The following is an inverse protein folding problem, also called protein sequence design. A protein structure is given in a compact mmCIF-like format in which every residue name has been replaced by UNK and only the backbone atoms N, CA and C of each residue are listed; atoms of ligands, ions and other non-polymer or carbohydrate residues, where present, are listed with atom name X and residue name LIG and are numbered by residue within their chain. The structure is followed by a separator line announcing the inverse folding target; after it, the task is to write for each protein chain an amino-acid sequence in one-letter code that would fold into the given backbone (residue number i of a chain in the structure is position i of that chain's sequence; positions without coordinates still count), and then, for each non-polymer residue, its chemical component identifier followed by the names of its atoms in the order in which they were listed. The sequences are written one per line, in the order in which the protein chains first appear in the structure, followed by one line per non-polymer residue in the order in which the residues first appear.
data_IF_113619484540
#
_entry.id   IF_113619484540
#
_cell.length_a   1.000
_cell.length_b   1.000
_cell.length_c   1.000
_cell.angle_alpha   90.00
_cell.angle_beta   90.00
_cell.angle_gamma   90.00
#
_symmetry.space_group_name_H-M   'P 1'
#
loop_
_entity.id
_entity.type
_entity.pdbx_description
1 polymer ?
#
# COMPACT_ATOMS: atom_id res chain seq x y z
N UNK A 1 -6.50 -9.32 6.90
CA UNK A 1 -7.54 -9.15 7.51
C UNK A 1 -8.36 -10.83 7.49
N UNK A 2 -8.50 -11.35 8.76
CA UNK A 2 -9.20 -13.12 8.16
C UNK A 2 -10.12 -13.06 7.45
N UNK A 3 -11.38 -12.36 7.56
CA UNK A 3 -12.03 -12.21 7.47
C UNK A 3 -12.32 -11.80 5.44
N UNK A 4 -11.72 -10.72 4.85
CA UNK A 4 -11.29 -10.86 3.83
C UNK A 4 -10.45 -11.54 3.01
N UNK A 5 -9.62 -12.36 4.07
CA UNK A 5 -8.58 -13.45 3.12
C UNK A 5 -9.45 -14.83 3.17
N UNK A 6 -10.18 -14.98 4.05
CA UNK A 6 -11.36 -15.69 3.88
C UNK A 6 -12.28 -15.80 2.78
N UNK A 7 -12.83 -14.62 2.51
CA UNK A 7 -13.38 -14.54 0.94
C UNK A 7 -13.21 -14.50 0.03
N UNK A 8 -11.69 -13.74 0.02
CA UNK A 8 -10.70 -14.43 -1.32
C UNK A 8 -10.27 -15.39 -1.77
N UNK A 9 -9.85 -16.13 -0.10
CA UNK A 9 -9.43 -18.00 -0.66
C UNK A 9 -10.53 -18.88 -1.31
N UNK A 10 -12.03 -18.37 -1.15
CA UNK A 10 -13.07 -18.81 -1.43
C UNK A 10 -13.27 -18.29 -2.86
N UNK A 11 -13.39 -17.03 -3.44
CA UNK A 11 -13.02 -16.20 -4.64
C UNK A 11 -12.92 -17.01 -5.64
N UNK A 12 -11.36 -17.05 -5.23
CA UNK A 12 -10.33 -17.59 -6.35
C UNK A 12 -9.46 -19.18 -5.61
N UNK A 13 -10.12 -19.83 -5.41
CA UNK A 13 -10.12 -21.49 -5.16
C UNK A 13 -9.65 -22.42 -6.16
N UNK A 14 -10.29 -21.36 -7.28
CA UNK A 14 -10.73 -22.50 -8.47
C UNK A 14 -9.36 -21.95 -9.53
N UNK A 15 -8.56 -20.66 -9.36
CA UNK A 15 -7.59 -19.72 -10.53
C UNK A 15 -6.19 -19.90 -9.53
N UNK A 16 -5.21 -21.19 -10.29
CA UNK A 16 -3.92 -21.70 -9.84
C UNK A 16 -2.96 -20.44 -9.65
N UNK A 17 -3.00 -19.45 -10.33
CA UNK A 17 -2.54 -18.34 -11.03
C UNK A 17 -2.71 -17.16 -9.81
N UNK A 18 -3.53 -17.38 -8.78
CA UNK A 18 -3.58 -16.57 -7.77
C UNK A 18 -2.81 -16.98 -6.26
N UNK A 19 -1.96 -16.45 -5.92
CA UNK A 19 -1.53 -16.50 -4.34
C UNK A 19 -2.28 -15.75 -3.38
N UNK A 20 -2.29 -16.46 -2.57
CA UNK A 20 -3.06 -15.61 -1.23
C UNK A 20 -2.13 -15.80 0.15
N UNK A 21 -1.87 -14.35 0.29
CA UNK A 21 -1.09 -14.66 1.58
C UNK A 21 -1.51 -13.74 2.84
N UNK A 22 -2.49 -14.56 3.81
CA UNK A 22 -2.81 -13.46 5.29
C UNK A 22 -1.71 -13.12 6.35
N UNK A 23 -0.89 -12.21 5.59
CA UNK A 23 0.35 -11.39 6.25
C UNK A 23 0.39 -9.71 5.99
N UNK A 24 1.11 -9.35 7.15
CA UNK A 24 1.43 -7.63 6.63
C UNK A 24 2.48 -7.77 6.32
N UNK A 25 2.66 -6.74 4.91
CA UNK A 25 4.16 -6.09 4.20
C UNK A 25 4.97 -5.08 5.05
N UNK A 26 5.93 -5.04 5.63
CA UNK A 26 6.54 -4.31 6.58
C UNK A 26 7.77 -4.05 6.25
N UNK A 27 8.70 -3.19 6.72
CA UNK A 27 10.39 -2.83 6.63
C UNK A 27 11.22 -3.58 7.47
N UNK A 28 10.19 -5.22 8.41
CA UNK A 28 10.92 -5.74 9.48
C UNK A 28 9.86 -7.49 10.09
N UNK A 29 10.58 -8.27 9.74
CA UNK A 29 9.82 -9.38 10.57
C UNK A 29 8.78 -9.30 12.05
N UNK A 30 7.67 -9.78 11.85
CA UNK A 30 7.38 -9.41 13.49
C UNK A 30 6.08 -9.64 13.61
N UNK A 31 5.55 -9.13 14.29
CA UNK A 31 4.04 -8.92 14.67
C UNK A 31 3.56 -7.65 14.93
N UNK A 32 2.36 -7.22 14.06
CA UNK A 32 2.04 -5.43 14.26
C UNK A 32 0.18 -5.96 14.34
N UNK A 33 -0.68 -4.81 15.17
CA UNK A 33 -1.96 -4.84 15.43
C UNK A 33 -2.55 -3.43 14.27
N UNK A 34 -3.33 -4.42 13.43
CA UNK A 34 -3.97 -3.64 12.32
C UNK A 34 -5.36 -3.60 12.92
N UNK A 35 -5.31 -2.03 12.52
CA UNK A 35 -6.55 -1.23 12.68
C UNK A 35 -7.80 -1.62 11.82
N UNK A 36 -8.99 -2.38 11.89
CA UNK A 36 -9.87 -2.90 11.33
C UNK A 36 -10.92 -1.72 11.00
N UNK A 37 -11.62 -1.09 10.34
CA UNK A 37 -12.39 -0.06 9.80
C UNK A 37 -13.59 -0.64 9.13
N UNK A 38 -14.62 -0.05 9.83
CA UNK A 38 -15.94 -0.50 8.64
C UNK A 38 -15.77 -0.56 7.54
N UNK A 39 -15.37 0.45 7.04
CA UNK A 39 -14.85 0.33 5.29
C UNK A 39 -13.43 -0.44 5.62
N UNK A 40 -13.26 -1.74 4.98
CA UNK A 40 -12.06 -2.56 5.10
C UNK A 40 -10.89 -1.68 4.19
N UNK A 41 -11.26 -1.82 3.45
CA UNK A 41 -10.32 -0.72 2.74
C UNK A 41 -9.55 0.68 3.26
N UNK A 42 -10.14 1.22 3.94
CA UNK A 42 -9.48 1.64 4.67
C UNK A 42 -8.63 1.05 6.45
N UNK A 43 -8.50 0.04 6.34
CA UNK A 43 -8.04 -0.64 7.56
C UNK A 43 -6.06 -0.41 7.28
N UNK A 44 -5.97 -0.22 8.49
CA UNK A 44 -4.24 0.57 8.50
C UNK A 44 -3.65 -0.09 9.56
N UNK A 45 -2.31 -0.58 9.35
CA UNK A 45 -1.48 -0.23 10.75
C UNK A 45 -1.51 1.23 11.24
N UNK A 46 -1.76 2.26 10.57
CA UNK A 46 -1.60 3.27 11.26
C UNK A 46 -3.06 4.11 12.10
N UNK A 47 -3.48 4.78 12.86
CA UNK A 47 -4.47 5.07 13.29
C UNK A 47 -5.08 6.33 12.71
N UNK A 48 -6.11 6.31 12.64
CA UNK A 48 -6.76 7.16 11.74
C UNK A 48 -7.02 8.79 12.77
N UNK A 49 -6.90 9.65 12.11
CA UNK A 49 -6.69 10.94 13.03
C UNK A 49 -8.05 11.61 13.47
N UNK A 50 -8.29 11.87 14.50
CA UNK A 50 -9.75 11.92 15.01
C UNK A 50 -10.08 13.59 15.31
N UNK A 51 -11.30 13.71 14.84
CA UNK A 51 -11.76 15.20 15.03
C UNK A 51 -11.74 15.93 13.61
N UNK A 52 -11.32 14.70 12.24
CA UNK A 52 -10.86 15.21 10.72
C UNK A 52 -12.17 15.53 10.10
N UNK A 53 -12.67 16.08 9.49
CA UNK A 53 -13.85 16.26 8.15
C UNK A 53 -14.02 14.97 7.34
N UNK A 54 -12.31 14.30 7.28
CA UNK A 54 -12.78 13.16 6.61
C UNK A 54 -13.28 12.02 7.44
N UNK A 55 -12.71 11.47 8.77
CA UNK A 55 -13.52 10.60 9.50
C UNK A 55 -14.99 10.90 9.81
N UNK A 56 -15.02 12.29 10.17
CA UNK A 56 -16.77 12.88 10.56
C UNK A 56 -17.20 12.33 9.27
N UNK A 57 -17.08 12.32 7.84
CA UNK A 57 -17.93 12.04 6.26
C UNK A 57 -17.86 10.40 6.81
N UNK A 58 -16.96 9.66 6.66
CA UNK A 58 -16.54 8.47 6.52
C UNK A 58 -17.19 7.55 7.60
N UNK A 59 -17.73 8.61 8.98
CA UNK A 59 -18.17 7.57 10.10
C UNK A 59 -19.82 7.75 9.97
N UNK A 60 -20.20 8.87 9.29
CA UNK A 60 -21.64 8.99 9.06
C UNK A 60 -22.08 8.04 7.67
N UNK A 61 -21.19 7.99 6.54
CA UNK A 61 -21.54 7.10 5.42
C UNK A 61 -21.59 5.86 5.76
N UNK A 62 -21.25 4.93 6.73
CA UNK A 62 -21.13 4.06 7.56
C UNK A 62 -22.43 3.48 9.13
N UNK A 63 -23.05 4.95 9.01
CA UNK A 63 -24.21 4.92 10.08
C UNK A 63 -23.49 5.17 11.52
N UNK A 64 -22.08 5.15 11.40
CA UNK A 64 -21.84 5.55 12.85
C UNK A 64 -20.86 6.25 13.62
N UNK A 65 -20.40 6.54 14.70
CA UNK A 65 -19.74 7.37 15.39
C UNK A 65 -18.14 7.25 14.98
N UNK A 66 -17.51 8.28 15.26
CA UNK A 66 -16.15 8.41 14.74
C UNK A 66 -14.81 7.36 15.39
N UNK A 67 -15.49 7.15 16.64
CA UNK A 67 -15.06 6.47 17.83
C UNK A 67 -14.95 4.55 17.37
N UNK A 68 -16.02 4.64 16.61
CA UNK A 68 -16.70 3.25 16.24
C UNK A 68 -16.53 2.91 14.94
N UNK A 69 -15.74 3.67 14.42
CA UNK A 69 -15.46 3.81 12.42
C UNK A 69 -13.95 2.61 12.19
N UNK A 70 -13.14 2.72 13.50
CA UNK A 70 -12.77 1.30 13.94
C UNK A 70 -13.17 0.18 14.60
N UNK A 71 -13.47 -0.71 13.86
CA UNK A 71 -14.56 -1.95 15.09
C UNK A 71 -14.05 -2.41 15.41
N UNK A 72 -12.23 -3.18 14.98
CA UNK A 72 -11.53 -3.99 15.83
C UNK A 72 -10.09 -3.66 15.88
N UNK A 73 -9.34 -4.40 16.65
CA UNK A 73 -8.26 -4.55 16.02
C UNK A 73 -7.90 -6.13 15.78
N UNK A 74 -6.64 -6.34 14.81
CA UNK A 74 -6.03 -7.96 14.59
C UNK A 74 -4.85 -7.75 14.76
N UNK A 75 -4.16 -8.73 15.49
CA UNK A 75 -2.38 -8.54 15.54
C UNK A 75 -2.24 -9.87 14.29
N UNK A 76 -1.37 -9.02 13.43
CA UNK A 76 -1.23 -10.17 12.19
C UNK A 76 0.35 -10.38 11.80
N UNK A 77 0.87 -11.50 11.78
CA UNK A 77 2.30 -11.19 11.37
C UNK A 77 2.98 -10.16 9.99
N UNK A 78 4.14 -10.21 10.09
CA UNK A 78 4.43 -8.79 9.38
C UNK A 78 5.83 -9.69 8.86
N UNK A 79 5.65 -9.64 7.37
CA UNK A 79 7.22 -9.71 6.51
C UNK A 79 7.53 -9.30 5.82
N UNK A 80 8.58 -8.94 5.44
CA UNK A 80 9.35 -8.04 4.20
C UNK A 80 8.82 -8.52 2.99
N UNK A 81 8.60 -7.57 1.67
CA UNK A 81 8.65 -8.20 0.50
C UNK A 81 10.05 -9.11 0.25
N UNK A 82 11.07 -8.80 0.54
CA UNK A 82 12.30 -9.21 0.34
C UNK A 82 12.40 -10.91 0.69
N UNK A 83 11.97 -10.75 2.01
CA UNK A 83 11.99 -12.16 2.65
C UNK A 83 10.95 -12.97 1.79
N UNK A 84 9.64 -12.26 1.74
CA UNK A 84 8.52 -13.64 1.24
C UNK A 84 8.83 -13.82 -0.44
N UNK A 85 9.63 -12.79 -1.08
CA UNK A 85 9.78 -13.20 -2.37
C UNK A 85 11.24 -14.25 -2.44
N UNK A 86 12.22 -14.18 -1.40
CA UNK A 86 13.42 -15.45 -1.36
C UNK A 86 12.12 -16.84 -0.91
N UNK A 87 11.69 -16.89 0.28
CA UNK A 87 10.95 -17.74 0.48
C UNK A 87 10.03 -18.40 -0.34
N UNK A 88 9.46 -17.77 -1.27
CA UNK A 88 8.53 -18.22 -2.08
C UNK A 88 9.13 -18.44 -4.02
N UNK A 89 10.19 -18.15 -3.51
CA UNK A 89 11.38 -18.52 -4.60
C UNK A 89 10.68 -17.86 -5.98
N UNK A 90 10.56 -16.01 -5.69
CA UNK A 90 9.71 -15.25 -6.84
C UNK A 90 11.19 -14.65 -6.87
N UNK A 91 11.85 -14.75 -8.52
CA UNK A 91 13.07 -13.70 -8.60
C UNK A 91 12.96 -12.59 -9.42
N UNK A 92 11.71 -12.46 -9.93
CA UNK A 92 11.40 -10.97 -10.31
C UNK A 92 9.69 -10.86 -10.44
N UNK A 93 9.70 -9.51 -10.12
CA UNK A 93 8.56 -8.70 -9.78
C UNK A 93 8.20 -8.17 -11.35
N UNK A 94 7.34 -8.10 -12.13
CA UNK A 94 6.56 -7.51 -13.02
C UNK A 94 5.86 -5.89 -12.69
N UNK A 95 5.46 -6.29 -11.67
CA UNK A 95 4.12 -5.12 -11.04
C UNK A 95 3.98 -5.36 -9.71
N UNK A 96 4.26 -4.19 -9.19
CA UNK A 96 4.13 -4.59 -7.64
C UNK A 96 3.41 -2.89 -7.66
N UNK A 97 1.98 -3.51 -6.92
CA UNK A 97 1.32 -2.73 -6.50
C UNK A 97 1.47 -2.45 -4.76
N UNK A 98 1.51 -1.36 -4.45
CA UNK A 98 1.31 -1.27 -2.73
C UNK A 98 0.06 -0.27 -2.70
N UNK A 99 -0.61 -0.43 -1.73
CA UNK A 99 -1.70 0.57 -1.63
C UNK A 99 -2.00 -0.25 0.27
N UNK A 100 -1.38 0.56 1.06
CA UNK A 100 -1.71 -0.23 2.41
C UNK A 100 -1.61 0.87 3.15
N UNK A 101 -2.69 2.09 2.73
CA UNK A 101 -3.28 2.84 3.58
C UNK A 101 -2.36 3.96 4.51
N UNK A 102 -1.55 4.29 3.93
CA UNK A 102 -0.50 5.20 4.88
C UNK A 102 0.74 4.32 5.26
N UNK A 103 1.05 3.07 4.68
CA UNK A 103 2.10 2.21 5.40
C UNK A 103 3.21 1.90 4.07
N UNK A 104 2.98 2.71 3.22
CA UNK A 104 3.78 2.63 1.46
C UNK A 104 5.23 2.79 1.57
N UNK A 105 5.82 3.53 2.42
CA UNK A 105 6.74 4.12 2.96
C UNK A 105 8.25 2.65 3.61
N UNK A 106 7.40 1.78 4.88
CA UNK A 106 7.54 0.46 5.24
C UNK A 106 7.35 -0.92 4.21
N UNK A 107 6.28 -0.67 3.52
CA UNK A 107 6.90 -1.62 2.34
C UNK A 107 7.71 -1.55 1.69
N UNK A 108 7.88 -0.15 1.20
CA UNK A 108 9.32 -0.03 0.26
C UNK A 108 10.79 -0.61 1.13
N UNK A 109 10.58 0.10 2.17
CA UNK A 109 11.67 -0.03 3.18
C UNK A 109 12.04 -1.62 3.20
N UNK A 110 10.55 -2.50 3.35
CA UNK A 110 10.97 -4.16 2.96
C UNK A 110 11.12 -4.63 2.26
N UNK A 111 11.35 -4.05 0.88
CA UNK A 111 11.45 -4.37 -0.29
C UNK A 111 12.62 -3.88 -1.14
N UNK A 112 13.83 -3.38 -0.31
CA UNK A 112 15.25 -2.55 -0.50
C UNK A 112 16.00 -3.55 -1.24
N UNK A 113 16.50 -5.19 -1.25
CA UNK A 113 17.02 -5.48 -1.86
C UNK A 113 16.56 -5.76 -3.64
N UNK A 114 15.16 -6.20 -3.21
CA UNK A 114 14.49 -6.30 -4.45
C UNK A 114 14.65 -5.00 -5.99
N UNK A 115 14.15 -3.93 -4.79
CA UNK A 115 14.78 -2.55 -5.35
C UNK A 115 16.39 -2.71 -6.10
N UNK A 116 16.95 -2.44 -5.28
CA UNK A 116 18.51 -2.61 -5.32
C UNK A 116 19.10 -3.63 -6.73
N UNK A 117 18.43 -4.76 -6.51
CA UNK A 117 19.41 -5.81 -7.60
C UNK A 117 18.05 -5.59 -8.79
N UNK A 118 17.01 -4.63 -8.88
CA UNK A 118 16.64 -4.59 -10.24
C UNK A 118 15.72 -5.93 -10.57
N UNK A 119 15.47 -5.68 -9.58
CA UNK A 119 14.35 -7.00 -9.37
C UNK A 119 12.80 -7.01 -9.87
N UNK A 120 12.47 -5.39 -10.23
CA UNK A 120 11.02 -5.25 -10.00
C UNK A 120 10.79 -4.08 -11.11
N UNK A 121 10.01 -4.41 -11.99
CA UNK A 121 9.93 -3.77 -13.51
C UNK A 121 9.66 -2.05 -13.07
N UNK A 122 7.78 -2.69 -12.29
CA UNK A 122 7.35 -1.68 -12.43
C UNK A 122 6.49 -1.39 -11.30
N UNK A 123 6.23 -0.12 -10.11
CA UNK A 123 6.08 -0.21 -9.04
C UNK A 123 4.77 0.97 -8.91
N UNK A 124 3.22 0.51 -8.91
CA UNK A 124 2.04 1.21 -8.70
C UNK A 124 2.23 2.03 -7.27
N UNK A 125 2.04 2.80 -6.95
CA UNK A 125 1.87 3.23 -5.36
C UNK A 125 0.50 3.85 -4.98
N UNK A 126 -0.11 4.15 -4.20
CA UNK A 126 -0.92 4.91 -3.51
C UNK A 126 -0.48 5.86 -2.99
N UNK A 127 -0.65 7.50 -2.79
CA UNK A 127 0.07 8.03 -1.94
C UNK A 127 -1.47 9.49 -1.63
N UNK A 128 -1.74 9.03 -0.13
CA UNK A 128 -2.37 9.55 0.40
C UNK A 128 -1.35 10.74 1.89
N UNK A 129 -1.38 11.78 0.78
CA UNK A 129 -1.20 13.09 1.41
C UNK A 129 -2.20 14.29 2.35
N UNK A 130 -3.56 14.00 2.48
CA UNK A 130 -4.04 14.05 3.31
C UNK A 130 -4.07 13.67 4.60
N UNK A 131 -4.29 14.72 5.88
CA UNK A 131 -4.21 14.40 7.23
C UNK A 131 -5.28 13.13 7.46
N UNK A 132 -5.27 12.09 6.79
CA UNK A 132 -6.31 11.22 7.34
C UNK A 132 -5.64 9.81 8.08
N UNK A 133 -4.45 9.73 7.89
CA UNK A 133 -3.63 9.16 9.62
C UNK A 133 -2.86 9.97 10.11
N UNK A 134 -2.34 9.51 11.50
CA UNK A 134 -1.50 10.13 12.55
C UNK A 134 0.13 10.03 11.93
N UNK A 135 0.65 9.76 10.72
CA UNK A 135 1.17 10.00 9.84
C UNK A 135 0.81 9.98 8.55
N UNK A 136 0.97 11.22 7.52
CA UNK A 136 1.03 11.54 6.34
C UNK A 136 2.43 11.38 5.49
N UNK A 137 2.15 10.77 4.45
CA UNK A 137 3.27 10.64 3.47
C UNK A 137 3.39 12.04 2.53
N UNK A 138 4.48 11.34 1.91
CA UNK A 138 4.76 12.63 0.95
C UNK A 138 5.70 12.44 -0.38
N UNK A 139 5.83 12.78 -1.38
CA UNK A 139 6.35 12.09 -2.48
C UNK A 139 7.63 11.74 -2.07
N UNK A 140 8.58 12.80 -1.24
CA UNK A 140 9.83 11.82 -0.75
C UNK A 140 10.01 11.23 0.07
N UNK A 141 8.91 10.36 0.42
CA UNK A 141 8.82 9.50 1.62
C UNK A 141 8.82 7.99 0.41
N UNK A 142 8.36 7.95 -0.49
CA UNK A 142 8.41 7.26 -1.36
C UNK A 142 10.01 7.65 -2.63
N UNK A 143 10.03 8.95 -3.17
CA UNK A 143 11.25 8.96 -4.12
C UNK A 143 12.24 8.43 -3.33
N UNK A 144 12.87 8.63 -2.09
CA UNK A 144 13.77 8.47 -1.38
C UNK A 144 14.71 6.81 -1.95
N UNK A 145 13.35 6.10 -1.85
CA UNK A 145 13.88 4.82 -2.41
C UNK A 145 14.09 3.77 -3.58
N UNK A 146 13.38 4.92 -4.79
CA UNK A 146 13.12 5.00 -5.59
C UNK A 146 14.14 5.40 -6.95
N UNK A 147 14.16 6.89 -6.92
CA UNK A 147 15.06 7.70 -7.96
C UNK A 147 16.66 7.38 -7.77
N UNK A 148 17.16 6.73 -6.34
CA UNK A 148 18.17 6.47 -6.28
C UNK A 148 18.70 5.07 -7.10
N UNK A 149 17.34 4.36 -7.28
CA UNK A 149 18.01 3.16 -7.71
C UNK A 149 17.17 3.06 -9.35
N UNK A 150 17.19 4.16 -9.65
CA UNK A 150 17.06 3.92 -11.39
C UNK A 150 15.60 3.89 -11.47
N UNK A 151 14.42 4.20 -10.86
CA UNK A 151 12.92 4.86 -11.35
C UNK A 151 12.99 5.77 -11.22
N UNK A 152 11.99 6.16 -12.39
CA UNK A 152 11.09 7.39 -13.18
C UNK A 152 9.78 7.05 -12.48
N UNK A 153 9.31 8.12 -12.29
CA UNK A 153 7.71 8.39 -12.22
C UNK A 153 7.35 8.55 -14.01
N UNK A 154 6.12 7.79 -13.83
CA UNK A 154 6.29 7.78 -15.77
C UNK A 154 4.88 8.44 -15.82
N UNK A 155 3.64 8.15 -14.82
CA UNK A 155 1.92 8.36 -14.72
C UNK A 155 1.85 8.54 -13.36
N UNK A 156 0.99 9.11 -13.57
CA UNK A 156 0.04 9.88 -11.74
C UNK A 156 -1.60 9.62 -12.41
N UNK A 157 -2.26 9.36 -11.88
CA UNK A 157 -3.96 8.94 -11.32
C UNK A 157 -4.44 9.21 -10.61
N UNK A 158 -5.47 9.68 -10.94
CA UNK A 158 -6.57 10.24 -9.42
C UNK A 158 -6.02 10.88 -8.03
N UNK A 159 -5.39 12.44 -8.92
CA UNK A 159 -5.84 12.91 -7.65
C UNK A 159 -7.51 13.29 -7.04
N UNK A 160 -7.58 12.43 -6.21
CA UNK A 160 -8.82 12.34 -5.61
C UNK A 160 -8.80 13.82 -4.67
N UNK A 161 -10.11 14.53 -5.31
CA UNK A 161 -10.36 15.77 -4.99
C UNK A 161 -11.54 15.79 -3.59
N UNK A 162 -11.58 15.90 -2.54
CA UNK A 162 -12.34 16.01 -1.67
C UNK A 162 -13.15 17.07 -1.58
N UNK A 163 -12.74 18.36 -1.52
CA UNK A 163 -13.55 19.54 -1.48
C UNK A 163 -12.56 20.43 -2.37
N UNK A 164 -13.11 21.23 -3.09
CA UNK A 164 -12.73 22.54 -3.70
C UNK A 164 -11.18 22.47 -4.44
N UNK A 165 -11.21 21.52 -5.15
CA UNK A 165 -9.77 20.67 -5.74
C UNK A 165 -8.79 20.94 -5.29
N UNK A 166 -9.05 20.33 -3.51
CA UNK A 166 -7.83 20.01 -2.78
C UNK A 166 -7.54 18.27 -3.19
N UNK A 167 -6.76 17.97 -3.59
CA UNK A 167 -5.98 16.55 -3.76
C UNK A 167 -6.00 16.59 -2.03
N UNK A 168 -5.81 15.17 -1.95
CA UNK A 168 -5.73 14.03 -1.04
C UNK A 168 -5.21 12.85 -1.29
N UNK A 169 -5.61 12.66 -2.42
CA UNK A 169 -4.33 10.74 -2.63
C UNK A 169 -4.35 10.78 -3.86
N UNK A 170 -3.12 10.12 -4.35
CA UNK A 170 -2.67 10.17 -5.77
C UNK A 170 -2.52 8.32 -6.06
N UNK A 171 -2.69 8.04 -7.43
CA UNK A 171 -1.78 6.81 -7.54
C UNK A 171 -0.26 7.21 -8.12
N UNK A 172 0.78 6.06 -8.34
CA UNK A 172 2.04 7.11 -8.86
C UNK A 172 2.30 5.49 -9.31
N UNK A 173 2.42 5.51 -10.51
CA UNK A 173 3.31 4.79 -11.58
C UNK A 173 4.66 5.11 -11.13
N UNK A 174 5.95 4.34 -11.05
CA UNK A 174 7.00 4.55 -11.24
C UNK A 174 7.89 2.96 -12.12
N UNK A 175 8.46 3.47 -13.32
CA UNK A 175 8.86 2.19 -13.72
C UNK A 175 10.41 2.59 -13.82
N UNK A 176 10.86 1.51 -14.15
CA UNK A 176 12.59 1.08 -13.65
C UNK A 176 13.31 1.44 -15.15
N UNK A 177 14.62 2.41 -15.07
CA UNK A 177 14.85 3.12 -16.48
C UNK A 177 15.34 1.68 -17.06
N UNK A 178 15.89 0.52 -17.41
CA UNK A 178 15.82 -0.62 -17.77
C UNK A 178 14.45 -1.02 -19.07
N UNK A 179 13.61 -0.92 -18.22
CA UNK A 179 12.44 -1.13 -18.81
C UNK A 179 11.70 0.19 -19.66
N UNK A 180 12.06 1.51 -19.24
CA UNK A 180 11.90 2.34 -19.75
C UNK A 180 12.85 3.22 -20.97
N UNK A 181 14.20 2.78 -20.92
CA UNK A 181 14.97 3.22 -21.95
C UNK A 181 14.45 1.82 -23.60
N UNK A 182 14.15 0.52 -23.17
CA UNK A 182 13.97 -0.47 -23.74
C UNK A 182 12.29 -0.40 -25.11
N UNK A 183 11.33 0.71 -24.06
CA UNK A 183 10.19 0.51 -24.98
C UNK A 183 10.27 1.45 -25.23
N UNK A 184 10.40 2.83 -24.44
CA UNK A 184 9.94 4.30 -24.51
C UNK A 184 11.03 5.17 -25.50
N UNK A 185 12.17 4.49 -25.48
CA UNK A 185 13.21 5.14 -26.73
C UNK A 185 13.46 6.42 -26.48
N UNK A 186 13.21 6.98 -25.41
CA UNK A 186 13.14 8.69 -25.03
C UNK A 186 14.40 8.59 -24.05
#
# INVERSE_FOLDING_TARGET
VENEYNLLKEKFKNNPNIYLSNVGVGDQLGEGLINIAKNTGHSSFLNIKKNTRWINERSKSVGVKEDEYISKQENVSIITLDEYCKKNNIGNIDILKIDTQGYEDKVLKGCSELIKNEKINLIQVELIFADIYEKSLNFYDIERYLIPNNFRLFANNNFGSLYNNYSWQTELLYVHKSLYNKYLNL
#
